data_IF_569948427194
#
_entry.id   IF_569948427194
#
_cell.length_a   1.000
_cell.length_b   1.000
_cell.length_c   1.000
_cell.angle_alpha   90.00
_cell.angle_beta   90.00
_cell.angle_gamma   90.00
#
_symmetry.space_group_name_H-M   'P 1'
#
loop_
_entity.id
_entity.type
_entity.pdbx_description
1 polymer ?
#
# COMPACT_ATOMS: atom_id res chain seq x y z
N UNK A 1 -0.05 1.81 -20.63
CA UNK A 1 -1.11 2.22 -19.09
C UNK A 1 -1.10 0.69 -18.82
N UNK A 2 -1.58 -0.25 -19.41
CA UNK A 2 -1.85 -1.92 -18.52
C UNK A 2 -1.14 -2.06 -17.51
N UNK A 3 0.47 -1.91 -18.24
CA UNK A 3 1.74 -2.46 -17.64
C UNK A 3 1.76 -2.16 -16.43
N UNK A 4 1.47 -0.23 -16.23
CA UNK A 4 1.92 0.29 -15.00
C UNK A 4 0.74 -0.14 -13.81
N UNK A 5 -0.42 -0.56 -14.31
CA UNK A 5 -1.28 -0.44 -13.35
C UNK A 5 -0.83 -2.19 -12.84
N UNK A 6 -1.27 -2.91 -13.78
CA UNK A 6 -0.67 -4.31 -13.46
C UNK A 6 0.58 -4.45 -12.44
N UNK A 7 1.38 -3.53 -12.97
CA UNK A 7 2.66 -3.67 -12.01
C UNK A 7 2.68 -2.70 -10.50
N UNK A 8 1.76 -1.92 -10.14
CA UNK A 8 1.07 -1.16 -9.66
C UNK A 8 0.62 -2.22 -8.24
N UNK A 9 -0.25 -3.13 -8.75
CA UNK A 9 -1.42 -3.95 -8.10
C UNK A 9 -0.79 -5.39 -7.84
N UNK A 10 0.15 -5.88 -8.36
CA UNK A 10 1.13 -6.59 -8.17
C UNK A 10 2.42 -6.33 -6.87
N UNK A 11 2.62 -4.87 -6.77
CA UNK A 11 3.84 -4.79 -6.25
C UNK A 11 2.67 -4.28 -4.91
N UNK A 12 1.70 -3.94 -4.53
CA UNK A 12 0.62 -3.83 -3.40
C UNK A 12 0.39 -5.49 -2.80
N UNK A 13 0.28 -6.27 -3.66
CA UNK A 13 0.09 -7.81 -3.31
C UNK A 13 0.85 -8.14 -3.20
N UNK A 14 2.31 -8.45 -3.62
CA UNK A 14 3.78 -9.17 -2.95
C UNK A 14 3.80 -8.08 -1.70
N UNK A 15 3.63 -6.84 -1.42
CA UNK A 15 4.59 -6.10 -0.19
C UNK A 15 3.36 -6.59 1.04
N UNK A 16 1.81 -6.45 0.85
CA UNK A 16 0.77 -6.82 1.37
C UNK A 16 0.98 -8.14 2.34
N UNK A 17 0.74 -9.23 1.27
CA UNK A 17 1.10 -10.36 1.81
C UNK A 17 1.68 -10.95 2.63
N UNK A 18 3.05 -10.57 2.41
CA UNK A 18 4.05 -10.92 3.86
C UNK A 18 4.05 -10.17 5.01
N UNK A 19 3.96 -8.70 4.39
CA UNK A 19 3.21 -7.45 5.72
C UNK A 19 2.25 -8.31 6.43
N UNK A 20 0.86 -8.34 6.20
CA UNK A 20 -0.24 -9.04 6.92
C UNK A 20 -0.14 -10.37 7.76
N UNK A 21 0.58 -11.56 6.64
CA UNK A 21 0.76 -12.77 7.19
C UNK A 21 1.83 -12.44 8.34
N UNK A 22 2.40 -11.79 8.38
CA UNK A 22 3.83 -11.43 9.80
C UNK A 22 2.86 -10.57 10.79
N UNK A 23 2.05 -10.00 10.32
CA UNK A 23 1.28 -9.21 11.46
C UNK A 23 0.34 -10.05 12.05
N UNK A 24 -0.41 -11.36 11.44
CA UNK A 24 -0.93 -12.26 11.65
C UNK A 24 0.02 -13.29 12.94
N UNK A 25 0.91 -13.46 12.48
CA UNK A 25 2.14 -14.08 12.78
C UNK A 25 2.31 -13.94 14.02
N UNK A 26 2.21 -12.53 14.42
CA UNK A 26 3.05 -11.52 15.66
C UNK A 26 4.56 -11.87 15.19
N UNK A 27 5.03 -11.95 13.91
CA UNK A 27 6.83 -12.03 14.40
C UNK A 27 7.12 -10.93 14.57
N UNK A 28 8.54 -11.30 15.17
CA UNK A 28 9.64 -10.63 16.30
C UNK A 28 10.17 -8.87 15.36
N UNK A 29 10.25 -9.14 13.81
CA UNK A 29 10.15 -8.12 12.96
C UNK A 29 8.95 -7.05 13.27
N UNK A 30 7.67 -7.30 13.31
CA UNK A 30 6.45 -6.68 13.40
C UNK A 30 6.40 -6.20 14.91
N UNK A 31 6.99 -6.49 15.52
CA UNK A 31 7.09 -5.64 16.89
C UNK A 31 7.63 -4.54 16.92
N UNK A 32 9.29 -5.27 16.32
CA UNK A 32 10.16 -4.07 16.19
C UNK A 32 9.61 -2.77 15.04
N UNK A 33 9.01 -2.86 13.91
CA UNK A 33 8.48 -1.89 13.08
C UNK A 33 7.34 -1.17 13.61
N UNK A 34 6.22 -2.26 14.00
CA UNK A 34 4.91 -1.63 14.33
C UNK A 34 4.31 -1.70 16.00
N UNK A 35 5.18 -2.18 16.74
CA UNK A 35 4.85 -1.74 17.84
C UNK A 35 4.23 -3.49 18.41
N UNK A 36 3.74 -3.43 19.96
CA UNK A 36 3.25 -4.54 20.58
C UNK A 36 1.83 -4.91 20.05
N UNK A 37 1.11 -6.27 19.65
CA UNK A 37 0.14 -6.43 19.48
C UNK A 37 -0.96 -5.62 20.66
N UNK A 38 -2.00 -4.52 19.84
CA UNK A 38 -2.71 -3.80 20.59
C UNK A 38 -4.05 -3.59 19.37
N UNK A 39 -5.23 -2.95 19.78
CA UNK A 39 -6.21 -3.00 18.69
C UNK A 39 -6.02 -1.73 17.10
N UNK A 40 -4.67 -0.79 17.50
CA UNK A 40 -4.77 -0.16 16.45
C UNK A 40 -3.50 -0.81 15.38
N UNK A 41 -3.24 -1.82 15.82
CA UNK A 41 -2.12 -2.68 14.87
C UNK A 41 -2.99 -3.77 14.37
N UNK A 42 -4.33 -3.84 14.70
CA UNK A 42 -5.63 -5.03 14.64
C UNK A 42 -6.12 -3.75 13.28
N UNK A 43 -6.35 -2.49 13.71
CA UNK A 43 -7.39 -2.01 12.31
C UNK A 43 -6.38 -1.68 11.18
N UNK A 44 -4.57 -1.49 11.60
CA UNK A 44 -4.01 -1.43 10.31
C UNK A 44 -3.86 -2.60 9.32
N UNK A 45 -4.31 -3.84 10.26
CA UNK A 45 -3.82 -5.32 9.70
C UNK A 45 -5.03 -5.71 9.12
N UNK A 46 -6.61 -4.88 8.74
CA UNK A 46 -7.66 -4.87 8.25
C UNK A 46 -7.81 -3.79 7.11
N UNK A 47 -7.40 -2.92 7.40
CA UNK A 47 -7.01 -1.76 6.30
C UNK A 47 -6.08 -2.44 5.53
N UNK A 48 -5.26 -3.38 5.43
CA UNK A 48 -3.85 -3.96 4.42
C UNK A 48 -5.00 -4.78 4.03
N UNK A 49 -5.33 -5.68 4.59
CA UNK A 49 -6.48 -6.81 3.79
C UNK A 49 -7.26 -6.04 2.79
N UNK A 50 -8.23 -5.45 3.50
CA UNK A 50 -8.76 -4.74 2.42
C UNK A 50 -8.01 -3.74 1.35
N UNK A 51 -6.43 -3.38 1.29
CA UNK A 51 -5.99 -3.26 -0.30
C UNK A 51 -5.95 -4.25 -0.59
N UNK A 52 -5.16 -5.30 0.07
CA UNK A 52 -4.69 -6.19 -0.74
C UNK A 52 -5.74 -6.69 -1.42
N UNK A 53 -7.13 -7.20 -1.20
CA UNK A 53 -8.26 -7.81 -2.02
C UNK A 53 -8.74 -6.90 -2.53
N UNK A 54 -8.39 -5.89 -2.71
CA UNK A 54 -9.11 -4.43 -3.77
C UNK A 54 -8.07 -4.85 -4.64
N UNK A 55 -6.74 -4.90 -4.39
CA UNK A 55 -5.87 -4.86 -5.73
C UNK A 55 -5.87 -6.13 -6.63
N UNK A 56 -6.28 -7.71 -5.65
CA UNK A 56 -6.78 -8.41 -5.88
C UNK A 56 -7.62 -8.59 -7.39
N UNK A 57 -8.92 -8.16 -6.67
CA UNK A 57 -10.07 -8.08 -7.54
C UNK A 57 -9.78 -6.96 -8.48
N UNK A 58 -8.81 -5.82 -8.42
CA UNK A 58 -8.74 -5.15 -9.75
C UNK A 58 -7.83 -5.49 -10.88
N UNK A 59 -6.47 -6.76 -9.77
CA UNK A 59 -6.51 -7.52 -11.17
C UNK A 59 -6.95 -8.25 -11.73
N UNK A 60 -7.66 -9.11 -11.16
CA UNK A 60 -8.63 -9.49 -12.03
C UNK A 60 -9.19 -8.75 -13.15
N UNK A 61 -10.35 -7.73 -12.53
CA UNK A 61 -10.51 -6.71 -13.68
C UNK A 61 -10.46 -5.63 -13.52
N UNK A 62 -9.76 -4.94 -14.59
CA UNK A 62 -8.70 -4.05 -14.57
C UNK A 62 -9.65 -2.85 -14.59
N UNK A 63 -10.11 -1.50 -13.99
CA UNK A 63 -10.89 -0.53 -13.84
C UNK A 63 -10.13 0.55 -13.60
N UNK A 64 -9.74 1.64 -14.68
CA UNK A 64 -8.18 2.43 -14.17
C UNK A 64 -8.72 3.51 -13.38
N UNK A 65 -10.01 3.69 -13.07
CA UNK A 65 -10.28 4.93 -12.52
C UNK A 65 -10.22 4.24 -10.76
N UNK A 66 -10.96 3.01 -10.66
CA UNK A 66 -10.80 2.40 -9.41
C UNK A 66 -9.55 2.10 -8.80
N UNK A 67 -8.29 1.90 -9.84
CA UNK A 67 -7.16 1.73 -9.30
C UNK A 67 -6.30 2.91 -9.05
N UNK A 68 -7.07 3.94 -9.81
CA UNK A 68 -6.20 5.29 -8.98
C UNK A 68 -6.77 5.97 -7.77
N UNK A 69 -8.04 5.45 -7.75
CA UNK A 69 -8.78 6.17 -6.38
C UNK A 69 -7.83 5.00 -5.29
N UNK A 70 -7.55 4.10 -5.67
CA UNK A 70 -7.00 2.62 -4.65
C UNK A 70 -5.80 3.23 -4.13
N UNK A 71 -4.99 3.53 -5.30
CA UNK A 71 -3.54 4.13 -5.23
C UNK A 71 -3.67 5.33 -4.58
N UNK A 72 -4.63 6.30 -4.96
CA UNK A 72 -3.93 7.92 -4.17
C UNK A 72 -4.57 7.54 -2.51
N UNK A 73 -5.03 6.52 -2.11
CA UNK A 73 -5.56 6.82 -0.69
C UNK A 73 -4.10 6.37 -0.28
N UNK A 74 -3.72 5.06 -1.09
CA UNK A 74 -2.18 4.68 -0.85
C UNK A 74 -1.20 5.61 -0.42
N UNK A 75 -1.46 6.29 -1.30
CA UNK A 75 -0.15 7.35 -1.08
C UNK A 75 -0.26 8.46 -0.53
N UNK A 76 -1.27 8.88 -0.04
CA UNK A 76 -1.68 10.46 0.68
C UNK A 76 -1.31 9.51 2.63
N UNK A 77 -1.89 8.21 2.83
CA UNK A 77 -1.39 7.94 3.68
C UNK A 77 0.30 7.46 4.11
N UNK A 78 0.46 6.75 3.08
CA UNK A 78 1.98 6.54 3.08
C UNK A 78 2.92 7.79 3.06
N UNK A 79 2.86 8.56 2.91
CA UNK A 79 3.40 9.95 2.75
C UNK A 79 2.88 10.76 4.20
N UNK A 80 1.86 10.33 4.44
CA UNK A 80 1.81 10.96 6.39
C UNK A 80 2.15 9.78 7.27
N UNK A 81 2.86 8.41 6.65
CA UNK A 81 3.16 7.84 7.73
C UNK A 81 4.60 8.21 8.39
N UNK A 82 5.39 9.22 7.78
CA UNK A 82 6.71 9.48 8.55
C UNK A 82 6.81 10.41 9.48
N UNK A 83 5.33 11.01 9.50
CA UNK A 83 4.87 12.35 10.39
C UNK A 83 4.05 11.55 11.73
N UNK A 84 3.09 11.03 11.21
CA UNK A 84 2.44 10.03 12.34
C UNK A 84 3.10 8.60 12.70
N UNK A 85 4.38 8.13 12.57
CA UNK A 85 5.29 7.61 13.17
C UNK A 85 6.42 8.00 14.19
N UNK A 86 6.57 9.38 13.46
CA UNK A 86 7.74 10.10 14.07
C UNK A 86 9.14 9.51 13.88
N UNK A 87 9.43 8.25 12.82
CA UNK A 87 10.54 8.13 12.68
C UNK A 87 10.78 7.75 11.61
N UNK A 88 12.00 8.15 10.82
CA UNK A 88 11.96 8.08 9.34
C UNK A 88 13.33 6.88 9.18
N UNK A 89 13.82 6.76 10.06
CA UNK A 89 14.86 5.40 9.79
C UNK A 89 13.97 3.97 10.32
N UNK A 90 12.43 4.11 10.26
CA UNK A 90 11.73 2.68 10.49
C UNK A 90 11.28 2.00 8.94
N UNK A 91 11.63 0.84 8.82
CA UNK A 91 11.94 0.11 7.67
C UNK A 91 10.37 0.12 7.09
N UNK A 92 9.26 0.33 7.33
CA UNK A 92 7.77 0.36 6.75
C UNK A 92 7.94 1.55 6.55
N UNK A 93 8.10 2.88 7.11
CA UNK A 93 8.15 4.33 6.34
C UNK A 93 9.25 4.13 5.33
N UNK A 94 10.13 3.86 5.36
CA UNK A 94 11.00 3.75 4.37
C UNK A 94 10.25 3.05 2.81
N UNK A 95 10.13 2.11 3.37
CA UNK A 95 9.42 1.06 2.37
C UNK A 95 7.63 1.91 1.74
N UNK A 96 6.81 2.19 2.63
CA UNK A 96 5.85 2.93 1.98
C UNK A 96 6.43 4.64 1.20
N UNK A 97 7.38 5.41 1.58
CA UNK A 97 7.63 6.39 0.84
C UNK A 97 8.25 5.89 -0.70
N UNK A 98 9.05 4.92 -0.96
CA UNK A 98 9.22 4.31 -2.12
C UNK A 98 8.02 3.53 -2.88
N UNK A 99 7.15 3.00 -1.97
CA UNK A 99 5.97 2.30 -3.07
C UNK A 99 5.10 4.01 -3.03
N UNK A 100 5.13 4.67 -2.23
CA UNK A 100 3.97 6.16 -2.81
C UNK A 100 4.48 6.91 -4.30
N UNK A 101 6.40 6.65 -3.77
CA UNK A 101 6.85 7.35 -5.59
C UNK A 101 5.99 6.98 -6.79
N UNK A 102 6.35 5.25 -6.58
CA UNK A 102 5.80 4.64 -7.35
C UNK A 102 4.32 4.48 -7.74
N UNK A 103 3.95 4.52 -7.04
CA UNK A 103 2.16 4.29 -7.74
C UNK A 103 2.16 5.88 -7.45
N UNK A 104 2.22 7.22 -7.41
CA UNK A 104 2.25 8.10 -8.16
C UNK A 104 2.07 8.44 -9.70
N UNK A 105 3.83 7.73 -10.12
CA UNK A 105 3.81 7.58 -11.33
C UNK A 105 2.82 6.81 -12.35
N UNK A 106 2.25 5.65 -11.70
CA UNK A 106 0.87 5.33 -12.32
C UNK A 106 -0.27 6.04 -11.66
N UNK A 107 -0.65 6.45 -10.77
CA UNK A 107 -1.37 7.70 -10.81
C UNK A 107 -1.51 8.90 -11.83
N UNK A 108 -0.39 9.36 -12.46
CA UNK A 108 -0.23 9.81 -13.04
C UNK A 108 -0.23 9.98 -14.33
N UNK A 109 0.28 8.89 -14.84
CA UNK A 109 -0.55 7.96 -16.54
C UNK A 109 -1.82 7.79 -16.75
N UNK A 110 -2.60 7.64 -15.51
CA UNK A 110 -3.97 7.43 -15.90
C UNK A 110 -4.25 8.41 -15.68
N UNK A 111 -3.92 9.69 -15.08
CA UNK A 111 -5.17 10.62 -15.64
C UNK A 111 -4.52 11.48 -16.48
N UNK A 112 -3.08 11.69 -17.46
CA UNK A 112 -2.66 11.91 -18.54
C UNK A 112 -3.67 11.35 -19.65
N UNK A 113 -3.56 10.22 -19.72
CA UNK A 113 -4.65 9.42 -20.75
C UNK A 113 -5.96 9.58 -20.56
N UNK A 114 -6.65 9.50 -19.72
CA UNK A 114 -8.08 10.21 -19.16
C UNK A 114 -8.81 11.50 -19.79
N UNK A 115 -7.21 12.68 -19.86
CA UNK A 115 -7.74 13.43 -20.22
C UNK A 115 -7.45 13.97 -22.06
N UNK A 116 -6.91 12.99 -22.59
CA UNK A 116 -7.58 12.60 -23.85
C UNK A 116 -8.53 12.29 -24.44
#
# INVERSE_FOLDING_TARGET
MPTMITLSLLLNIAVLVPVTASIMANASWVEAAYGPPSPARGILLAVYIAILAGSAALLWKPVPAMVAALLLVQIVYKLMTPFTVGMLGNPVVLSNLAIAAFHAVTVTLIFRDAGQ
#
